data_IF_375767104683
#
_entry.id   IF_375767104683
#
_cell.length_a   1.000
_cell.length_b   1.000
_cell.length_c   1.000
_cell.angle_alpha   90.00
_cell.angle_beta   90.00
_cell.angle_gamma   90.00
#
_symmetry.space_group_name_H-M   'P 1'
#
loop_
_entity.id
_entity.type
_entity.pdbx_description
1 polymer ?
#
# COMPACT_ATOMS: atom_id res chain seq x y z
N UNK A 1 -16.44 -2.20 8.76
CA UNK A 1 -17.18 -1.62 7.96
C UNK A 1 -17.32 -0.26 7.94
N UNK A 2 -17.05 0.24 9.16
CA UNK A 2 -16.62 1.95 9.09
C UNK A 2 -15.28 2.56 8.48
N UNK A 3 -14.16 1.28 8.29
CA UNK A 3 -13.18 1.83 7.70
C UNK A 3 -12.79 2.10 6.21
N UNK A 4 -13.86 1.22 5.47
CA UNK A 4 -14.27 1.23 4.04
C UNK A 4 -15.16 2.51 3.49
N UNK A 5 -16.22 2.79 4.30
CA UNK A 5 -17.08 4.26 4.21
C UNK A 5 -16.28 5.41 4.52
N UNK A 6 -15.33 5.39 5.53
CA UNK A 6 -14.27 6.67 6.18
C UNK A 6 -13.47 7.20 4.68
N UNK A 7 -13.17 5.76 3.87
CA UNK A 7 -11.85 6.05 3.41
C UNK A 7 -12.25 5.99 1.44
N UNK A 8 -13.49 5.66 1.19
CA UNK A 8 -13.56 5.55 -0.02
C UNK A 8 -13.21 3.79 -0.93
N UNK A 9 -12.68 3.31 0.11
CA UNK A 9 -11.90 2.06 -0.21
C UNK A 9 -13.46 1.01 -0.87
N UNK A 10 -13.55 0.47 -2.03
CA UNK A 10 -14.27 -0.82 -2.26
C UNK A 10 -14.05 -2.19 -1.83
N UNK A 11 -15.02 -2.17 -0.79
CA UNK A 11 -15.30 -3.47 -0.25
C UNK A 11 -14.71 -5.30 -1.17
N UNK A 12 -15.28 -5.33 -1.75
CA UNK A 12 -15.01 -6.02 -2.74
C UNK A 12 -13.30 -6.06 -3.05
N UNK A 13 -12.86 -4.94 -3.60
CA UNK A 13 -11.27 -4.67 -3.87
C UNK A 13 -10.22 -5.13 -2.24
N UNK A 14 -11.01 -4.39 -1.50
CA UNK A 14 -10.42 -4.98 0.12
C UNK A 14 -10.24 -6.80 0.05
N UNK A 15 -11.17 -7.37 -0.05
CA UNK A 15 -11.41 -8.42 0.16
C UNK A 15 -10.54 -9.43 -1.04
N UNK A 16 -10.51 -9.49 -2.36
CA UNK A 16 -10.31 -9.91 -3.13
C UNK A 16 -8.45 -9.08 -2.89
N UNK A 17 -8.13 -8.46 -2.67
CA UNK A 17 -6.88 -8.50 -1.80
C UNK A 17 -5.84 -8.65 -0.77
N UNK A 18 -6.72 -9.26 0.19
CA UNK A 18 -7.32 -10.29 1.04
C UNK A 18 -6.65 -11.58 1.37
N UNK A 19 -7.53 -11.71 -0.24
CA UNK A 19 -7.56 -13.61 -0.29
C UNK A 19 -6.61 -13.80 -1.48
N UNK A 20 -6.13 -13.02 -2.08
CA UNK A 20 -4.74 -12.86 -2.78
C UNK A 20 -3.58 -13.06 -1.72
N UNK A 21 -3.51 -12.08 -0.67
CA UNK A 21 -2.32 -11.70 0.30
C UNK A 21 -2.04 -13.45 1.03
N UNK A 22 -3.37 -13.69 1.51
CA UNK A 22 -3.54 -14.93 2.24
C UNK A 22 -3.16 -16.43 1.48
N UNK A 23 -3.59 -15.93 -0.08
CA UNK A 23 -3.37 -17.51 -0.64
C UNK A 23 -1.50 -17.50 -0.60
N UNK A 24 -0.50 -16.37 -0.96
CA UNK A 24 0.66 -16.61 -0.98
C UNK A 24 0.90 -16.91 0.55
N UNK A 25 0.56 -16.49 1.18
CA UNK A 25 0.91 -16.92 2.88
C UNK A 25 0.94 -18.11 2.92
N UNK A 26 -0.71 -18.97 2.38
CA UNK A 26 -0.76 -20.30 2.79
C UNK A 26 0.43 -21.18 1.86
N UNK A 27 0.59 -21.05 0.74
CA UNK A 27 1.28 -21.02 -0.33
C UNK A 27 2.26 -21.54 0.44
N UNK A 28 3.36 -20.40 1.07
CA UNK A 28 4.17 -20.72 2.06
C UNK A 28 4.51 -21.25 3.16
N UNK A 29 3.47 -21.12 3.83
CA UNK A 29 3.32 -22.04 4.89
C UNK A 29 2.84 -23.76 5.17
N UNK A 30 2.03 -24.00 3.95
CA UNK A 30 1.83 -25.14 3.43
C UNK A 30 2.91 -26.07 3.04
N UNK A 31 4.06 -25.33 2.18
CA UNK A 31 5.07 -26.01 1.12
C UNK A 31 4.14 -26.09 -0.10
N UNK A 32 3.36 -25.65 -0.76
CA UNK A 32 2.90 -26.06 -1.83
C UNK A 32 3.10 -25.24 -3.24
N UNK A 33 3.54 -26.41 -3.80
CA UNK A 33 4.15 -26.48 -5.06
C UNK A 33 3.39 -25.46 -6.44
N UNK A 34 2.48 -25.72 -6.46
CA UNK A 34 1.63 -24.86 -7.55
C UNK A 34 0.04 -23.70 -6.96
N UNK A 35 1.04 -23.47 -5.36
CA UNK A 35 -0.03 -22.20 -4.38
C UNK A 35 -1.06 -22.75 -4.38
N UNK A 36 -1.61 -21.77 -3.72
CA UNK A 36 -2.91 -21.78 -2.73
C UNK A 36 -3.93 -21.39 -3.56
N UNK A 37 -5.41 -21.41 -3.60
CA UNK A 37 -6.58 -20.37 -3.52
C UNK A 37 -7.02 -20.21 -2.22
N UNK A 38 -7.53 -19.10 -1.94
CA UNK A 38 -8.38 -19.00 -0.58
C UNK A 38 -9.19 -18.15 -0.82
N UNK A 39 -10.31 -18.27 -0.16
CA UNK A 39 -11.63 -18.31 -0.42
C UNK A 39 -12.20 -17.37 0.98
N UNK A 40 -13.15 -16.14 0.95
CA UNK A 40 -13.74 -15.51 2.71
C UNK A 40 -15.28 -15.88 1.75
N UNK A 41 -15.81 -15.99 2.58
CA UNK A 41 -17.11 -16.17 2.87
C UNK A 41 -17.93 -14.82 3.59
N UNK A 42 -18.26 -14.12 2.19
CA UNK A 42 -18.93 -12.92 2.94
C UNK A 42 -19.58 -12.90 3.72
N UNK A 43 -20.56 -13.91 3.91
CA UNK A 43 -21.65 -14.15 5.13
C UNK A 43 -21.05 -14.35 6.12
N UNK A 44 -20.48 -15.10 6.49
CA UNK A 44 -19.88 -16.11 8.33
C UNK A 44 -18.64 -15.89 8.03
N UNK A 45 -17.96 -15.26 7.17
CA UNK A 45 -16.40 -14.82 7.47
C UNK A 45 -15.30 -16.01 7.75
N UNK A 46 -15.76 -17.42 7.23
CA UNK A 46 -14.91 -18.44 7.16
C UNK A 46 -14.08 -18.10 6.11
N UNK A 47 -12.91 -18.66 6.05
CA UNK A 47 -12.36 -18.75 5.07
C UNK A 47 -11.51 -20.30 4.80
N UNK A 48 -11.92 -20.35 3.51
CA UNK A 48 -11.22 -21.68 2.92
C UNK A 48 -9.82 -21.53 2.21
N UNK A 49 -9.20 -22.74 2.54
CA UNK A 49 -7.58 -22.27 1.79
C UNK A 49 -7.62 -24.12 0.89
N UNK A 50 -7.61 -23.86 -0.51
CA UNK A 50 -7.29 -25.24 -1.41
C UNK A 50 -5.88 -24.58 -1.99
N UNK A 51 -5.54 -26.10 -1.97
CA UNK A 51 -4.23 -26.73 -2.78
C UNK A 51 -4.25 -26.16 -4.11
N UNK A 52 -3.41 -25.95 -5.44
CA UNK A 52 -4.02 -26.10 -6.18
C UNK A 52 -3.10 -27.20 -7.35
N UNK A 53 -3.86 -28.01 -7.70
CA UNK A 53 -2.83 -29.38 -8.19
C UNK A 53 -3.32 -29.16 -9.71
N UNK A 54 -2.35 -29.29 -10.95
CA UNK A 54 -2.42 -28.62 -12.21
C UNK A 54 -3.44 -30.49 -12.69
N UNK A 55 -4.02 -30.17 -13.92
CA UNK A 55 -4.62 -31.01 -14.44
C UNK A 55 -4.02 -31.56 -15.66
N UNK A 56 -3.18 -32.37 -15.66
CA UNK A 56 -2.15 -33.03 -17.15
C UNK A 56 -2.72 -32.74 -18.05
N UNK A 57 -3.92 -32.49 -18.40
CA UNK A 57 -4.36 -32.64 -19.64
C UNK A 57 -4.51 -31.17 -20.19
N UNK A 58 -4.41 -30.23 -19.65
CA UNK A 58 -4.12 -28.78 -19.41
C UNK A 58 -3.17 -27.82 -20.20
N UNK A 59 -2.17 -28.41 -20.43
CA UNK A 59 -1.12 -27.90 -21.28
C UNK A 59 -1.14 -26.66 -21.77
N UNK A 60 -0.78 -25.82 -22.50
CA UNK A 60 -0.77 -24.57 -23.02
C UNK A 60 0.23 -25.19 -24.00
N UNK A 61 0.59 -24.42 -25.40
CA UNK A 61 1.82 -24.81 -26.23
C UNK A 61 3.03 -24.34 -26.03
N UNK A 62 3.05 -23.54 -24.45
CA UNK A 62 4.32 -22.96 -24.06
C UNK A 62 4.58 -24.08 -22.22
N UNK A 63 4.02 -24.80 -22.31
CA UNK A 63 4.24 -26.14 -21.71
C UNK A 63 3.72 -25.59 -20.07
N UNK A 64 2.54 -24.49 -19.94
CA UNK A 64 2.31 -24.12 -18.93
C UNK A 64 1.04 -24.65 -18.53
N UNK A 65 0.60 -25.04 -17.28
CA UNK A 65 -0.63 -25.65 -17.15
C UNK A 65 -1.73 -24.57 -17.02
N UNK A 66 -3.34 -24.28 -17.50
CA UNK A 66 -3.95 -23.19 -17.40
C UNK A 66 -5.27 -23.75 -16.66
N UNK A 67 -5.27 -25.41 -16.28
CA UNK A 67 -6.34 -25.78 -15.09
C UNK A 67 -5.88 -26.37 -14.02
N UNK A 68 -6.62 -26.09 -12.90
CA UNK A 68 -6.22 -26.44 -11.65
C UNK A 68 -7.04 -27.27 -10.75
N UNK A 69 -7.12 -28.20 -10.81
CA UNK A 69 -8.05 -29.02 -9.54
C UNK A 69 -8.08 -28.38 -8.15
N UNK A 70 -8.78 -27.73 -7.28
CA UNK A 70 -9.14 -27.05 -6.19
C UNK A 70 -9.26 -28.29 -5.20
N UNK A 71 -8.22 -28.40 -4.45
CA UNK A 71 -8.29 -29.39 -2.96
C UNK A 71 -8.02 -28.78 -1.94
N UNK A 72 -9.45 -28.70 -0.63
CA UNK A 72 -9.99 -27.96 0.13
C UNK A 72 -8.45 -29.32 1.73
N UNK A 73 -7.36 -28.13 1.98
CA UNK A 73 -7.01 -28.12 2.87
C UNK A 73 -6.52 -26.62 4.20
N UNK A 74 -7.98 -26.63 4.27
CA UNK A 74 -8.13 -25.55 5.31
C UNK A 74 -7.96 -26.06 6.57
N UNK A 75 -6.57 -25.27 7.26
CA UNK A 75 -6.19 -26.00 8.25
C UNK A 75 -7.47 -25.05 9.80
N UNK A 76 -6.92 -26.07 10.88
CA UNK A 76 -8.11 -26.04 11.61
C UNK A 76 -7.81 -24.91 12.82
N UNK A 77 -6.60 -23.58 12.32
CA UNK A 77 -6.20 -22.44 13.15
C UNK A 77 -6.24 -20.98 11.93
N UNK A 78 -6.80 -21.75 10.60
CA UNK A 78 -6.72 -20.68 10.06
C UNK A 78 -7.40 -19.35 9.94
N UNK A 79 -8.58 -19.17 11.11
CA UNK A 79 -8.53 -17.69 11.79
C UNK A 79 -7.81 -16.81 12.21
N UNK A 80 -6.49 -17.76 12.96
CA UNK A 80 -5.64 -16.66 13.55
C UNK A 80 -4.72 -16.29 12.46
N UNK A 81 -4.08 -17.06 11.82
CA UNK A 81 -3.46 -16.98 10.75
C UNK A 81 -3.52 -15.70 10.07
N UNK A 82 -4.83 -15.88 9.43
CA UNK A 82 -5.38 -14.84 8.67
C UNK A 82 -5.92 -13.70 9.21
N UNK A 83 -6.06 -13.65 10.76
CA UNK A 83 -6.46 -11.82 11.60
C UNK A 83 -5.08 -11.31 11.50
N UNK A 84 -4.04 -12.22 11.56
CA UNK A 84 -2.28 -11.55 11.96
C UNK A 84 -2.30 -10.89 10.13
N UNK A 85 -2.50 -11.51 9.10
CA UNK A 85 -2.34 -11.01 8.37
C UNK A 85 -3.06 -10.09 7.37
N UNK A 86 -4.25 -10.16 7.87
CA UNK A 86 -5.39 -9.36 7.23
C UNK A 86 -4.94 -8.15 7.49
N UNK A 87 -5.32 -7.90 8.79
CA UNK A 87 -4.77 -6.61 9.89
C UNK A 87 -3.20 -6.23 8.95
N UNK A 88 -2.29 -6.93 8.76
CA UNK A 88 -1.10 -5.82 7.63
C UNK A 88 -1.54 -5.55 6.26
N UNK A 89 -2.21 -6.11 5.67
CA UNK A 89 -2.82 -5.94 4.76
C UNK A 89 -3.80 -5.07 4.58
N UNK A 90 -4.71 -4.98 5.81
CA UNK A 90 -5.43 -3.54 5.55
C UNK A 90 -4.73 -2.56 5.68
N UNK A 91 -3.87 -2.02 6.80
CA UNK A 91 -3.18 -1.13 6.94
C UNK A 91 -2.50 -0.92 5.61
N UNK A 92 -1.70 -1.54 4.88
CA UNK A 92 -0.64 -1.81 3.75
C UNK A 92 -1.68 -0.46 2.76
N UNK A 93 -3.24 -1.00 2.50
CA UNK A 93 -4.28 -0.40 1.67
C UNK A 93 -4.79 0.36 2.01
N UNK A 94 -4.68 0.99 3.25
CA UNK A 94 -4.78 2.14 3.81
C UNK A 94 -3.92 3.16 3.62
N UNK A 95 -2.49 2.85 3.35
CA UNK A 95 -1.68 3.65 3.61
C UNK A 95 -1.76 3.78 2.40
N UNK A 96 -1.55 3.07 1.09
CA UNK A 96 -1.48 2.95 -0.29
C UNK A 96 -2.85 4.02 -0.63
N UNK A 97 -3.92 3.85 -0.31
CA UNK A 97 -4.55 4.84 -0.93
C UNK A 97 -4.77 6.46 -0.23
N UNK A 98 -4.58 6.41 1.19
CA UNK A 98 -3.79 7.35 1.28
C UNK A 98 -2.64 8.33 0.73
N UNK A 99 -1.82 7.73 0.40
CA UNK A 99 -0.57 8.27 -0.79
C UNK A 99 -1.46 8.41 -2.02
N UNK A 100 -2.40 7.64 -2.85
CA UNK A 100 -2.90 8.20 -3.79
C UNK A 100 -3.22 9.27 -3.44
N UNK A 101 -4.38 9.33 -2.71
CA UNK A 101 -5.08 10.52 -2.77
C UNK A 101 -4.21 12.08 -2.39
N UNK A 102 -3.00 11.83 -1.66
CA UNK A 102 -2.18 12.90 -1.52
C UNK A 102 -1.51 13.06 -2.94
N UNK A 103 -1.15 12.02 -3.53
CA UNK A 103 -0.38 12.36 -4.84
C UNK A 103 -1.60 12.97 -6.19
N UNK A 104 -2.46 12.76 -6.02
CA UNK A 104 -3.98 13.12 -6.90
C UNK A 104 -4.07 14.88 -6.16
N UNK A 105 -3.81 14.92 -5.02
CA UNK A 105 -4.01 16.34 -4.83
C UNK A 105 -2.63 17.07 -5.49
N UNK A 106 -1.81 16.83 -5.10
CA UNK A 106 -0.04 17.78 -5.52
C UNK A 106 0.11 17.06 -7.02
N UNK A 107 -0.26 15.93 -7.53
CA UNK A 107 0.48 16.33 -8.91
C UNK A 107 0.11 17.32 -10.04
N UNK A 108 -1.37 17.67 -10.27
CA UNK A 108 -1.40 19.04 -10.78
C UNK A 108 -0.83 20.48 -10.21
N UNK A 109 -0.04 19.97 -9.10
CA UNK A 109 0.64 21.28 -8.21
C UNK A 109 1.63 21.69 -9.11
N UNK A 110 2.46 20.90 -9.30
CA UNK A 110 4.01 21.18 -9.99
C UNK A 110 4.24 22.58 -10.23
N UNK A 111 5.16 22.67 -9.88
CA UNK A 111 5.70 24.15 -10.20
C UNK A 111 4.86 25.53 -9.03
N UNK A 112 4.03 24.99 -8.76
CA UNK A 112 2.98 25.86 -7.25
C UNK A 112 4.05 26.38 -6.24
N UNK A 113 3.61 27.42 -5.61
CA UNK A 113 4.32 27.49 -4.27
C UNK A 113 3.70 26.72 -3.20
N UNK A 114 4.21 26.86 -2.52
CA UNK A 114 3.35 25.49 -0.91
C UNK A 114 3.98 26.38 0.34
N UNK A 115 3.17 26.62 0.94
CA UNK A 115 3.65 26.86 2.43
C UNK A 115 3.94 25.72 3.50
N UNK A 116 4.88 25.76 4.41
CA UNK A 116 4.66 24.56 5.41
C UNK A 116 5.60 25.14 6.66
N UNK A 117 5.41 24.28 7.66
CA UNK A 117 6.17 24.31 9.03
C UNK A 117 7.19 22.88 8.83
N UNK A 118 8.42 23.45 9.33
CA UNK A 118 9.77 22.77 9.20
C UNK A 118 9.16 21.88 10.72
N UNK A 119 9.62 20.36 10.55
CA UNK A 119 9.79 19.93 11.86
C UNK A 119 10.94 19.43 11.99
N UNK A 120 11.71 19.02 10.77
CA UNK A 120 12.93 18.47 11.26
C UNK A 120 14.25 18.65 9.96
N UNK A 121 15.45 18.73 10.19
CA UNK A 121 16.29 19.07 9.20
C UNK A 121 17.70 18.25 9.39
N UNK A 122 17.94 17.43 8.74
CA UNK A 122 18.76 16.57 8.79
C UNK A 122 20.46 17.20 8.03
N UNK A 123 21.23 16.36 7.71
CA UNK A 123 22.23 16.43 6.58
C UNK A 123 21.62 16.24 5.31
N UNK A 124 20.96 15.80 4.64
CA UNK A 124 20.35 15.36 3.76
C UNK A 124 19.24 15.54 3.10
N UNK A 125 18.30 16.23 3.81
CA UNK A 125 16.74 16.71 3.79
C UNK A 125 16.48 17.10 4.77
N UNK A 126 15.63 18.12 4.37
CA UNK A 126 14.48 18.39 5.73
C UNK A 126 12.90 18.75 5.25
N UNK A 127 12.32 17.49 6.46
CA UNK A 127 11.02 17.51 6.84
C UNK A 127 10.38 18.89 7.28
N UNK A 128 9.25 19.08 5.84
CA UNK A 128 8.12 19.87 6.66
C UNK A 128 6.32 19.34 6.11
N UNK A 129 5.99 19.76 7.24
CA UNK A 129 4.66 19.55 7.50
C UNK A 129 4.08 20.85 6.51
N UNK A 130 3.03 20.30 5.60
CA UNK A 130 2.53 20.82 4.59
C UNK A 130 0.81 21.05 5.37
N UNK A 131 0.51 20.40 5.75
CA UNK A 131 -0.43 20.05 6.54
C UNK A 131 -0.68 18.61 7.22
N UNK A 132 -1.88 18.47 7.88
CA UNK A 132 -2.11 17.71 8.70
C UNK A 132 -1.93 16.12 8.13
N UNK A 133 -1.16 15.43 8.72
CA UNK A 133 -0.84 13.86 7.98
C UNK A 133 -0.27 14.23 6.84
N UNK A 134 0.05 15.57 6.19
CA UNK A 134 0.56 15.59 4.96
C UNK A 134 2.20 16.33 5.11
N UNK A 135 3.30 15.47 4.93
CA UNK A 135 5.25 16.06 4.97
C UNK A 135 5.45 15.66 3.99
N UNK A 136 6.57 16.66 3.26
CA UNK A 136 6.68 16.91 2.57
C UNK A 136 8.35 16.82 2.60
N UNK A 137 9.59 15.95 2.03
CA UNK A 137 10.55 16.01 2.36
C UNK A 137 11.50 17.14 0.84
N UNK A 138 12.38 17.81 1.39
CA UNK A 138 12.88 19.02 0.73
C UNK A 138 14.45 18.61 0.63
N UNK A 139 15.15 18.08 -0.14
CA UNK A 139 16.19 17.60 -0.04
C UNK A 139 17.32 18.92 -0.12
N UNK A 140 18.47 19.15 0.46
CA UNK A 140 19.66 20.26 0.91
C UNK A 140 20.18 20.84 -0.28
N UNK A 141 19.86 20.50 -1.50
CA UNK A 141 20.60 20.49 -2.84
C UNK A 141 19.82 21.77 -3.42
N UNK A 142 18.30 21.64 -2.99
CA UNK A 142 17.15 22.99 -3.33
C UNK A 142 17.09 23.71 -2.77
N UNK A 143 17.65 23.18 -1.12
CA UNK A 143 17.45 24.42 -0.03
C UNK A 143 18.62 25.40 -0.56
N UNK A 144 19.60 25.67 -0.59
CA UNK A 144 20.85 26.19 -1.20
C UNK A 144 20.64 27.32 -2.23
N UNK A 145 19.88 26.93 -2.87
CA UNK A 145 18.84 27.83 -3.91
C UNK A 145 18.46 29.23 -3.64
N UNK A 146 17.62 28.79 -2.10
CA UNK A 146 16.42 30.06 -1.81
C UNK A 146 17.58 30.48 -0.51
N UNK A 147 18.57 29.97 0.08
CA UNK A 147 19.30 30.55 1.03
C UNK A 147 19.76 32.16 0.49
N UNK A 148 20.27 32.24 -0.55
CA UNK A 148 21.76 33.11 -0.98
C UNK A 148 20.75 34.45 -1.43
N UNK A 149 19.25 34.56 -1.34
CA UNK A 149 18.34 35.10 -1.75
C UNK A 149 17.80 35.92 -0.49
N UNK A 150 17.19 35.33 1.06
CA UNK A 150 16.80 35.45 2.23
C UNK A 150 18.01 35.92 2.99
N UNK A 151 18.90 36.59 2.93
CA UNK A 151 19.46 37.15 4.49
C UNK A 151 18.35 38.69 5.33
N UNK A 152 17.52 38.64 4.46
CA UNK A 152 16.84 39.38 4.85
C UNK A 152 15.35 39.16 5.57
N UNK A 153 14.33 38.26 5.76
CA UNK A 153 13.61 38.01 6.44
C UNK A 153 13.30 36.76 7.58
N UNK A 154 12.77 37.31 8.56
CA UNK A 154 12.67 36.59 9.99
C UNK A 154 12.31 35.36 9.69
N UNK A 155 12.97 34.03 10.76
CA UNK A 155 12.78 32.57 11.01
C UNK A 155 11.48 32.60 11.34
N UNK A 156 10.46 32.34 9.95
CA UNK A 156 8.57 31.22 10.18
C UNK A 156 8.30 30.59 9.25
N UNK A 157 8.77 31.69 7.87
CA UNK A 157 7.11 30.97 7.03
C UNK A 157 8.47 30.86 5.64
N UNK A 158 8.88 29.27 5.31
CA UNK A 158 9.36 28.92 4.08
C UNK A 158 8.95 28.74 3.03
N UNK A 159 8.68 28.65 1.92
CA UNK A 159 8.07 28.87 0.18
C UNK A 159 8.91 27.86 -0.04
N UNK A 160 7.95 26.33 -0.45
CA UNK A 160 8.65 25.16 -1.36
C UNK A 160 8.13 25.52 -2.18
N UNK A 161 9.26 24.99 -3.38
CA UNK A 161 9.12 25.27 -4.63
C UNK A 161 8.64 23.13 -4.89
N UNK A 162 7.40 23.40 -5.65
CA UNK A 162 7.17 21.95 -5.51
C UNK A 162 7.44 20.49 -6.44
N UNK A 163 8.66 20.60 -6.77
CA UNK A 163 9.32 19.47 -7.29
C UNK A 163 9.85 18.13 -7.39
N UNK A 164 9.80 18.02 -5.39
CA UNK A 164 9.75 17.03 -4.90
C UNK A 164 8.68 16.44 -3.89
N UNK A 165 7.55 16.82 -4.30
CA UNK A 165 6.93 16.28 -3.33
C UNK A 165 7.17 14.31 -3.76
N UNK A 166 7.09 13.65 -2.96
CA UNK A 166 7.32 12.08 -2.98
C UNK A 166 6.27 11.72 -2.31
N UNK A 167 5.27 11.11 -2.98
CA UNK A 167 4.25 10.34 -2.23
C UNK A 167 5.09 8.97 -0.85
#
# INVERSE_FOLDING_TARGET
>A
MELCQERHIDQLYLIDRLEQSLAKSYAEILHLEWGAKVTIDRTTGKIYVYRLEPIDDSMDEEGNFTEFEEIDVTPKNTSRIAAQHAKAEINAIVRNSAREQIYEEFAGRIGDLISGTVLQSTPDFTIVKIRDGVEAELPHFDQRRYENERNERPMGERYLHNQHIKP
#
